data_IF_476973521765
#
_entry.id   IF_476973521765
#
_cell.length_a   1.000
_cell.length_b   1.000
_cell.length_c   1.000
_cell.angle_alpha   90.00
_cell.angle_beta   90.00
_cell.angle_gamma   90.00
#
_symmetry.space_group_name_H-M   'P 1'
#
loop_
_entity.id
_entity.type
_entity.pdbx_description
1 polymer ?
#
# COMPACT_ATOMS: atom_id res chain seq x y z
N UNK A 1 -18.30 -26.03 -6.63
CA UNK A 1 -18.41 -24.58 -6.56
C UNK A 1 -17.50 -24.16 -5.11
N UNK A 2 -17.92 -24.57 -3.95
CA UNK A 2 -17.13 -23.84 -2.98
C UNK A 2 -15.53 -24.19 -3.23
N UNK A 3 -15.16 -25.38 -4.08
CA UNK A 3 -13.89 -25.34 -4.10
C UNK A 3 -13.00 -24.60 -5.09
N UNK A 4 -13.63 -24.22 -6.04
CA UNK A 4 -13.34 -23.12 -6.78
C UNK A 4 -12.98 -21.63 -6.44
N UNK A 5 -13.91 -21.21 -5.12
CA UNK A 5 -13.43 -20.13 -4.27
C UNK A 5 -12.28 -20.27 -3.27
N UNK A 6 -12.45 -21.70 -2.78
CA UNK A 6 -10.72 -22.38 -1.87
C UNK A 6 -10.03 -22.06 -2.74
N UNK A 7 -9.76 -22.47 -3.73
CA UNK A 7 -8.72 -22.47 -4.79
C UNK A 7 -8.18 -21.19 -4.89
N UNK A 8 -8.96 -20.36 -5.34
CA UNK A 8 -8.73 -19.10 -5.46
C UNK A 8 -7.79 -18.25 -4.35
N UNK A 9 -9.03 -18.39 -3.26
CA UNK A 9 -8.38 -17.80 -2.19
C UNK A 9 -6.87 -17.91 -1.75
N UNK A 10 -6.88 -19.59 -1.93
CA UNK A 10 -5.19 -19.76 -1.02
C UNK A 10 -4.32 -19.89 -2.32
N UNK A 11 -4.16 -20.09 -3.45
CA UNK A 11 -3.39 -20.02 -4.60
C UNK A 11 -2.47 -18.71 -4.15
N UNK A 12 -2.71 -17.36 -4.24
CA UNK A 12 -2.41 -16.45 -4.54
C UNK A 12 -1.39 -16.11 -2.87
N UNK A 13 -2.13 -16.48 -1.64
CA UNK A 13 -1.36 -16.49 -0.84
C UNK A 13 -0.08 -17.14 -0.37
N UNK A 14 -0.18 -18.18 -0.84
CA UNK A 14 1.10 -19.03 -0.91
C UNK A 14 1.97 -18.49 -1.42
N UNK A 15 1.72 -18.61 -3.06
CA UNK A 15 2.86 -18.18 -3.91
C UNK A 15 3.68 -16.86 -3.43
N UNK A 16 2.93 -15.89 -3.80
CA UNK A 16 3.12 -14.73 -3.65
C UNK A 16 3.66 -13.88 -2.68
N UNK A 17 4.10 -14.77 -1.43
CA UNK A 17 4.10 -13.94 -0.48
C UNK A 17 5.23 -12.74 -0.36
N UNK A 18 6.55 -12.52 -1.18
CA UNK A 18 7.25 -11.52 -1.52
C UNK A 18 6.33 -10.99 -2.33
N UNK A 19 5.57 -10.82 -3.38
CA UNK A 19 5.18 -10.32 -4.50
C UNK A 19 4.01 -9.22 -3.56
N UNK A 20 3.19 -10.38 -2.74
CA UNK A 20 1.53 -9.38 -1.85
C UNK A 20 2.26 -8.34 -1.28
N UNK A 21 3.31 -8.39 -0.56
CA UNK A 21 4.02 -7.68 0.39
C UNK A 21 4.17 -6.23 -0.45
N UNK A 22 5.18 -6.73 -1.22
CA UNK A 22 5.72 -5.30 -2.23
C UNK A 22 3.75 -4.80 -2.87
N UNK A 23 3.38 -5.72 -3.43
CA UNK A 23 1.88 -5.04 -4.27
C UNK A 23 1.19 -4.35 -2.81
N UNK A 24 1.11 -4.71 -1.65
CA UNK A 24 0.22 -4.13 -0.41
C UNK A 24 1.18 -2.65 -0.29
N UNK A 25 2.96 -2.49 -0.27
CA UNK A 25 3.11 -1.62 -0.05
C UNK A 25 2.65 -0.87 -1.51
N UNK A 26 2.76 -0.60 -2.75
CA UNK A 26 2.86 0.05 -3.38
C UNK A 26 1.41 0.75 -3.56
N UNK A 27 0.42 -0.28 -3.31
CA UNK A 27 -0.69 -0.04 -3.23
C UNK A 27 -1.22 1.18 -2.06
N UNK A 28 -0.23 1.07 -0.71
CA UNK A 28 -0.60 1.98 0.31
C UNK A 28 0.30 3.51 -0.37
N UNK A 29 1.71 3.16 -0.88
CA UNK A 29 1.70 4.51 -1.66
C UNK A 29 1.48 5.21 -2.20
N UNK A 30 0.88 4.46 -3.30
CA UNK A 30 -0.48 5.44 -4.20
C UNK A 30 -1.68 6.03 -3.29
N UNK A 31 -2.03 5.15 -2.09
CA UNK A 31 -3.22 5.95 -1.45
C UNK A 31 -2.98 7.20 -1.00
N UNK A 32 -1.42 6.83 -0.46
CA UNK A 32 -1.07 8.08 0.48
C UNK A 32 -0.56 9.53 -0.46
N UNK A 33 -0.12 9.12 -1.57
CA UNK A 33 0.25 10.59 -2.48
C UNK A 33 -1.25 10.86 -2.87
N UNK A 34 -2.36 10.18 -3.49
CA UNK A 34 -3.25 10.95 -3.36
C UNK A 34 -4.14 11.80 -2.46
N UNK A 35 -3.69 11.34 -1.02
CA UNK A 35 -4.30 11.92 -0.13
C UNK A 35 -3.34 12.98 0.03
N UNK A 36 -1.95 13.10 -0.26
CA UNK A 36 -1.48 14.29 0.08
C UNK A 36 -1.86 15.19 -0.68
N UNK A 37 -2.12 14.97 -2.08
CA UNK A 37 -2.62 15.64 -3.00
C UNK A 37 -3.68 16.43 -2.56
N UNK A 38 -5.02 15.57 -1.99
CA UNK A 38 -5.76 15.97 -1.15
C UNK A 38 -6.09 17.28 -0.64
N UNK A 39 -4.82 16.84 0.27
CA UNK A 39 -4.44 17.68 1.66
C UNK A 39 -3.85 18.97 1.14
N UNK A 40 -2.81 18.64 0.03
CA UNK A 40 -2.36 20.02 -0.48
C UNK A 40 -3.45 20.90 -1.16
N UNK A 41 -4.54 20.72 -2.02
CA UNK A 41 -5.01 21.24 -2.23
C UNK A 41 -6.05 21.83 -1.09
N UNK A 42 -6.26 21.76 -0.20
CA UNK A 42 -7.01 22.41 1.02
C UNK A 42 -6.25 22.57 2.14
N UNK A 43 -4.86 22.63 1.79
CA UNK A 43 -3.99 23.21 2.34
C UNK A 43 -3.25 22.99 3.83
N UNK A 44 -3.63 21.50 4.09
CA UNK A 44 -4.03 21.15 5.23
C UNK A 44 -2.46 21.03 5.69
N UNK A 45 -1.43 21.64 6.18
CA UNK A 45 -0.28 21.19 5.91
C UNK A 45 0.20 19.96 6.66
N UNK A 46 -0.87 20.45 7.91
CA UNK A 46 -0.07 19.35 9.11
C UNK A 46 -0.24 18.31 8.85
N UNK A 47 -1.55 17.53 7.75
CA UNK A 47 -2.06 16.01 7.99
C UNK A 47 -0.73 15.96 6.36
N UNK A 48 -0.31 17.22 5.27
CA UNK A 48 0.29 16.79 4.75
C UNK A 48 1.95 16.19 5.08
N UNK A 49 2.19 16.82 6.47
CA UNK A 49 3.25 16.15 6.76
C UNK A 49 2.90 14.64 7.61
N UNK A 50 2.16 14.28 7.99
CA UNK A 50 1.98 13.25 8.18
C UNK A 50 1.91 12.02 7.27
N UNK A 51 1.55 12.37 6.42
CA UNK A 51 1.59 11.89 5.11
C UNK A 51 2.77 11.51 4.40
N UNK A 52 3.56 12.37 4.25
CA UNK A 52 4.85 12.17 4.26
C UNK A 52 6.15 11.23 5.11
N UNK A 53 5.41 11.26 5.96
CA UNK A 53 5.74 10.71 6.99
C UNK A 53 5.88 9.25 6.35
N UNK A 54 4.83 9.06 6.21
CA UNK A 54 4.09 7.37 5.83
C UNK A 54 4.87 6.98 4.85
N UNK A 55 4.86 8.33 3.96
CA UNK A 55 5.20 7.49 2.97
C UNK A 55 6.74 7.13 2.81
N UNK A 56 7.64 8.08 3.89
CA UNK A 56 8.57 7.42 3.96
C UNK A 56 8.74 6.20 4.85
N UNK A 57 8.09 5.77 5.36
CA UNK A 57 8.11 4.63 6.11
C UNK A 57 7.65 3.36 5.09
N UNK A 58 6.83 3.84 4.54
CA UNK A 58 6.38 2.69 3.13
C UNK A 58 7.68 2.45 2.14
N UNK A 59 8.13 3.71 1.47
CA UNK A 59 9.70 3.55 0.88
C UNK A 59 10.57 3.01 1.22
N UNK A 60 11.09 3.01 2.83
CA UNK A 60 11.89 2.48 3.50
C UNK A 60 11.60 0.90 3.54
N UNK A 61 10.34 0.34 3.42
CA UNK A 61 10.13 -0.84 3.36
C UNK A 61 10.25 -1.89 2.29
N UNK A 62 9.69 -1.06 0.90
CA UNK A 62 10.12 -1.05 -0.31
C UNK A 62 11.35 -0.94 -0.82
N UNK A 63 12.02 -0.42 0.07
CA UNK A 63 13.97 -0.04 0.24
C UNK A 63 14.40 -1.68 0.58
N UNK A 64 13.70 -2.14 1.39
CA UNK A 64 14.20 -3.11 1.69
C UNK A 64 14.03 -4.73 1.82
N UNK A 65 12.95 -4.63 0.46
CA UNK A 65 12.39 -6.09 0.04
C UNK A 65 13.41 -6.65 -1.08
#
# INVERSE_FOLDING_TARGET
MDDIYNTFKQKPKKKTKKADTESELLGELAKLMTQLNFHQDKEEYEACAEIKKEIDIVNDKLSKL
#
